data_IF_741024553327
#
_entry.id   IF_741024553327
#
_cell.length_a   1.000
_cell.length_b   1.000
_cell.length_c   1.000
_cell.angle_alpha   90.00
_cell.angle_beta   90.00
_cell.angle_gamma   90.00
#
_symmetry.space_group_name_H-M   'P 1'
#
loop_
_entity.id
_entity.type
_entity.pdbx_description
1 polymer ?
#
# COMPACT_ATOMS: atom_id res chain seq x y z
N UNK A 1 32.17 9.05 -71.08
CA UNK A 1 32.75 9.42 -70.84
C UNK A 1 33.82 9.76 -69.80
N UNK A 2 34.96 10.16 -70.29
CA UNK A 2 35.85 10.67 -70.39
C UNK A 2 36.03 11.52 -68.96
N UNK A 3 37.36 12.28 -68.56
CA UNK A 3 38.63 12.05 -69.20
C UNK A 3 39.70 11.93 -67.64
N UNK A 4 40.52 11.39 -67.62
CA UNK A 4 41.92 12.38 -67.75
C UNK A 4 42.84 12.17 -66.39
N UNK A 5 43.45 11.89 -65.36
CA UNK A 5 45.18 11.40 -65.70
C UNK A 5 45.67 13.37 -65.59
N UNK A 6 46.71 13.22 -64.41
CA UNK A 6 47.91 13.71 -64.37
C UNK A 6 48.04 13.60 -63.04
N UNK A 7 49.24 12.98 -62.06
CA UNK A 7 50.80 13.81 -62.63
C UNK A 7 51.75 12.39 -61.54
N UNK A 8 52.44 12.38 -62.16
CA UNK A 8 54.02 11.35 -61.72
C UNK A 8 54.95 12.42 -61.87
N UNK A 9 55.63 12.52 -60.64
CA UNK A 9 57.16 12.84 -60.42
C UNK A 9 57.37 14.27 -59.78
N UNK A 10 57.35 13.90 -58.43
CA UNK A 10 58.35 15.39 -57.88
C UNK A 10 58.55 14.55 -56.03
N UNK A 11 59.55 14.38 -55.52
CA UNK A 11 60.38 14.21 -55.28
C UNK A 11 61.33 13.74 -54.26
N UNK A 12 62.32 13.12 -54.49
CA UNK A 12 62.89 12.62 -53.20
C UNK A 12 63.42 13.98 -52.31
N UNK A 13 62.88 13.65 -50.98
CA UNK A 13 63.06 15.13 -50.21
C UNK A 13 63.09 13.80 -48.66
N UNK A 14 64.28 13.73 -48.27
CA UNK A 14 64.89 12.72 -46.98
C UNK A 14 63.92 13.52 -46.03
N UNK A 15 63.03 13.12 -45.55
CA UNK A 15 62.22 12.87 -43.65
C UNK A 15 63.17 12.54 -43.05
N UNK A 16 64.41 13.43 -42.38
CA UNK A 16 64.86 13.37 -40.83
C UNK A 16 63.69 12.44 -40.30
N UNK A 17 64.10 11.00 -39.45
CA UNK A 17 63.59 10.62 -38.67
C UNK A 17 63.79 11.66 -37.21
N UNK A 18 62.84 12.81 -37.09
CA UNK A 18 62.97 13.21 -35.58
C UNK A 18 62.59 12.18 -34.43
N UNK A 19 64.05 11.51 -33.49
CA UNK A 19 63.43 10.41 -32.62
C UNK A 19 62.20 11.28 -31.58
N UNK A 20 61.24 10.48 -31.94
CA UNK A 20 60.27 10.67 -30.83
C UNK A 20 60.93 10.35 -29.70
N UNK A 21 61.28 11.34 -29.07
CA UNK A 21 61.69 11.26 -27.07
C UNK A 21 60.54 9.98 -26.36
N UNK A 22 60.76 9.01 -26.44
CA UNK A 22 59.27 8.56 -25.05
C UNK A 22 59.23 9.23 -24.31
N UNK A 23 57.80 9.74 -24.10
CA UNK A 23 57.98 10.37 -22.77
C UNK A 23 58.39 10.40 -21.33
N UNK A 24 59.09 11.53 -20.84
CA UNK A 24 58.99 11.08 -19.50
C UNK A 24 58.29 10.69 -18.12
N UNK A 25 59.00 9.90 -17.57
CA UNK A 25 58.39 9.39 -16.29
C UNK A 25 57.30 10.21 -15.54
N UNK A 26 57.58 11.18 -15.63
CA UNK A 26 56.21 12.54 -15.25
C UNK A 26 55.27 12.48 -16.37
N UNK A 27 55.58 12.55 -17.38
CA UNK A 27 54.23 12.61 -18.08
C UNK A 27 53.70 11.61 -18.47
N UNK A 28 53.80 10.14 -17.86
CA UNK A 28 52.52 9.08 -17.57
C UNK A 28 51.94 9.30 -16.47
N UNK A 29 52.53 10.10 -15.43
CA UNK A 29 51.95 10.17 -14.41
C UNK A 29 50.94 11.04 -14.17
N UNK A 30 51.15 12.23 -15.20
CA UNK A 30 50.27 13.14 -15.21
C UNK A 30 49.02 13.06 -16.16
N UNK A 31 49.29 11.82 -17.28
CA UNK A 31 48.22 11.27 -18.30
C UNK A 31 47.52 10.48 -17.48
N UNK A 32 48.38 9.62 -16.29
CA UNK A 32 47.55 8.98 -15.41
C UNK A 32 46.43 9.80 -14.65
N UNK A 33 46.86 10.65 -13.60
CA UNK A 33 46.20 11.66 -13.27
C UNK A 33 44.97 12.26 -13.61
N UNK A 34 45.29 12.71 -15.11
CA UNK A 34 43.78 13.06 -15.71
C UNK A 34 43.13 12.43 -16.26
N UNK A 35 43.15 10.99 -16.75
CA UNK A 35 42.23 10.15 -17.14
C UNK A 35 41.09 9.62 -15.81
N UNK A 36 42.45 9.36 -14.54
CA UNK A 36 41.69 9.19 -13.47
C UNK A 36 40.45 10.49 -13.03
N UNK A 37 41.20 11.38 -12.86
CA UNK A 37 40.20 12.91 -12.62
C UNK A 37 38.71 13.07 -13.52
N UNK A 38 39.23 12.31 -15.02
CA UNK A 38 38.20 12.45 -16.05
C UNK A 38 37.11 11.52 -15.79
N UNK A 39 37.30 10.02 -15.18
CA UNK A 39 36.36 9.15 -15.37
C UNK A 39 35.41 9.18 -13.82
N UNK A 40 36.19 9.86 -12.48
CA UNK A 40 35.67 10.49 -11.57
C UNK A 40 34.52 11.50 -11.57
N UNK A 41 35.31 12.55 -12.59
CA UNK A 41 33.67 13.29 -13.31
C UNK A 41 33.07 12.79 -13.89
N UNK A 42 32.83 11.60 -14.99
CA UNK A 42 32.02 10.82 -15.65
C UNK A 42 31.19 10.24 -14.80
N UNK A 43 32.21 9.27 -13.43
CA UNK A 43 31.11 8.65 -12.26
C UNK A 43 29.97 9.73 -11.54
N UNK A 44 30.59 11.02 -11.22
CA UNK A 44 29.93 11.37 -10.49
C UNK A 44 28.65 12.60 -11.86
N UNK A 45 29.11 12.98 -12.67
CA UNK A 45 28.22 13.51 -13.63
C UNK A 45 26.98 12.23 -13.79
N UNK A 46 27.55 11.27 -14.11
CA UNK A 46 26.30 9.88 -14.06
C UNK A 46 25.12 9.58 -13.26
N UNK A 47 25.99 9.50 -11.69
CA UNK A 47 25.33 9.72 -10.29
C UNK A 47 24.21 10.63 -10.29
N UNK A 48 24.89 12.11 -10.49
CA UNK A 48 23.61 13.07 -10.30
C UNK A 48 23.14 13.37 -11.19
N UNK A 49 23.12 12.98 -12.57
CA UNK A 49 22.11 12.21 -13.88
C UNK A 49 21.01 11.26 -13.37
N UNK A 50 21.52 10.44 -12.89
CA UNK A 50 20.68 9.04 -12.64
C UNK A 50 19.46 9.13 -11.24
N UNK A 51 20.11 10.54 -10.38
CA UNK A 51 18.54 10.57 -9.93
C UNK A 51 17.79 11.01 -10.46
N UNK A 52 17.23 9.36 -10.97
CA UNK A 52 15.77 9.25 -11.88
C UNK A 52 14.86 9.21 -10.78
N UNK A 53 13.72 9.95 -10.88
CA UNK A 53 12.96 10.81 -10.04
C UNK A 53 12.08 9.45 -10.30
N UNK A 54 11.76 8.57 -9.18
CA UNK A 54 10.79 7.43 -8.46
C UNK A 54 9.85 8.49 -8.54
N UNK A 55 8.42 8.25 -9.18
CA UNK A 55 7.45 8.78 -8.92
C UNK A 55 7.12 8.69 -7.42
N UNK A 56 6.65 9.64 -6.91
CA UNK A 56 6.30 9.61 -5.64
C UNK A 56 5.02 9.31 -5.39
N UNK A 57 4.26 8.73 -6.37
CA UNK A 57 3.19 7.63 -6.36
C UNK A 57 3.10 6.74 -7.23
N UNK A 58 4.54 5.67 -7.00
CA UNK A 58 4.56 4.53 -7.01
C UNK A 58 3.75 3.52 -6.78
N UNK A 59 2.12 3.95 -6.29
CA UNK A 59 1.05 2.96 -5.72
C UNK A 59 1.16 1.52 -6.18
N UNK A 60 1.27 0.51 -5.74
CA UNK A 60 0.89 -0.58 -5.89
C UNK A 60 -0.61 -0.59 -6.43
N UNK A 61 -1.24 -1.01 -7.98
CA UNK A 61 -2.39 -1.23 -8.61
C UNK A 61 -3.49 -1.25 -7.77
N UNK A 62 -3.80 -2.34 -7.09
CA UNK A 62 -4.85 -2.87 -6.16
C UNK A 62 -4.93 -2.03 -5.06
N UNK A 63 -4.33 -1.41 -4.21
CA UNK A 63 -3.98 -0.14 -3.24
C UNK A 63 -5.02 0.83 -3.65
N UNK A 64 -4.23 1.20 -5.10
CA UNK A 64 -4.37 2.54 -5.56
C UNK A 64 -6.29 2.07 -5.87
N UNK A 65 -6.63 0.96 -6.79
CA UNK A 65 -8.18 0.53 -6.93
C UNK A 65 -8.72 0.44 -6.17
N UNK A 66 -8.83 0.11 -4.60
CA UNK A 66 -9.33 0.55 -3.47
C UNK A 66 -9.63 1.58 -3.04
N UNK A 67 -8.55 2.45 -2.86
CA UNK A 67 -8.99 4.07 -2.56
C UNK A 67 -9.57 4.54 -3.46
N UNK A 68 -9.64 4.35 -4.46
CA UNK A 68 -10.06 5.14 -5.91
C UNK A 68 -11.58 4.77 -5.71
N UNK A 69 -12.14 3.37 -5.56
CA UNK A 69 -13.38 3.05 -5.26
C UNK A 69 -13.72 3.31 -4.06
N UNK A 70 -13.62 4.00 -2.96
CA UNK A 70 -13.93 4.20 -1.71
C UNK A 70 -14.14 5.99 -1.96
N UNK A 71 -13.20 6.19 -2.56
CA UNK A 71 -13.30 8.17 -2.57
C UNK A 71 -14.44 7.68 -3.85
N UNK A 72 -14.38 7.47 -4.71
CA UNK A 72 -15.50 7.52 -5.77
C UNK A 72 -16.88 7.31 -4.65
N UNK A 73 -17.32 6.24 -4.16
CA UNK A 73 -18.74 6.02 -3.39
C UNK A 73 -18.94 6.70 -2.71
N UNK A 74 -17.82 7.52 -1.66
CA UNK A 74 -18.09 8.58 -1.16
C UNK A 74 -18.53 9.66 -1.11
N UNK A 75 -17.66 10.10 -2.58
CA UNK A 75 -18.00 11.41 -3.68
C UNK A 75 -19.87 11.22 -4.06
N UNK A 76 -19.99 9.89 -4.58
CA UNK A 76 -21.33 9.44 -4.96
C UNK A 76 -22.35 9.95 -4.29
N UNK A 77 -22.27 9.51 -2.73
CA UNK A 77 -22.88 9.33 -1.26
C UNK A 77 -23.59 11.15 -1.34
N UNK A 78 -21.86 11.80 -1.02
CA UNK A 78 -22.34 13.40 -0.57
C UNK A 78 -23.19 13.82 -1.63
N UNK A 79 -22.98 13.27 -3.23
CA UNK A 79 -23.73 14.27 -4.54
C UNK A 79 -24.98 13.79 -4.18
N UNK A 80 -25.53 12.99 -3.92
CA UNK A 80 -27.03 12.29 -3.73
C UNK A 80 -28.08 13.03 -2.69
N UNK A 81 -29.41 12.69 -2.81
CA UNK A 81 -30.39 12.73 -1.35
C UNK A 81 -29.85 12.55 -0.17
N UNK A 82 -30.45 13.31 0.94
CA UNK A 82 -30.24 12.31 2.20
C UNK A 82 -31.25 11.10 2.40
N UNK A 83 -32.26 11.47 1.44
CA UNK A 83 -33.19 10.10 1.41
C UNK A 83 -32.48 9.01 0.63
N UNK A 84 -31.77 9.42 -0.41
CA UNK A 84 -30.98 7.83 -1.18
C UNK A 84 -29.76 7.52 -0.60
N UNK A 85 -28.81 8.74 0.32
CA UNK A 85 -27.59 8.65 1.50
C UNK A 85 -28.68 7.48 2.02
N UNK A 86 -29.53 7.69 2.86
CA UNK A 86 -30.12 6.49 3.83
C UNK A 86 -30.54 5.59 3.68
N UNK A 87 -30.76 5.04 1.83
CA UNK A 87 -31.35 3.90 1.73
C UNK A 87 -30.29 3.01 1.49
N UNK A 88 -29.09 3.84 0.92
CA UNK A 88 -27.79 2.99 0.35
C UNK A 88 -27.36 2.29 1.68
N UNK A 89 -27.32 3.18 2.70
CA UNK A 89 -27.28 2.56 4.55
C UNK A 89 -27.88 1.57 4.84
N UNK A 90 -28.96 1.24 4.68
CA UNK A 90 -30.09 0.28 5.55
C UNK A 90 -29.85 -0.75 4.19
N UNK A 91 -29.17 -0.67 2.88
CA UNK A 91 -29.25 -1.38 2.26
C UNK A 91 -27.60 -2.40 1.72
N UNK A 92 -26.61 -1.69 2.17
CA UNK A 92 -25.09 -2.43 1.65
C UNK A 92 -24.42 -1.64 3.00
N UNK A 93 -24.62 -1.09 4.17
CA UNK A 93 -24.08 -1.64 5.58
C UNK A 93 -24.38 -2.78 6.29
N UNK A 94 -23.49 -3.48 6.61
CA UNK A 94 -22.85 -4.87 7.47
C UNK A 94 -23.91 -4.35 8.80
N UNK A 95 -25.00 -5.40 8.74
CA UNK A 95 -25.93 -5.57 10.14
C UNK A 95 -25.45 -6.88 10.68
N UNK A 96 -24.63 -6.79 11.84
CA UNK A 96 -24.53 -8.42 12.03
C UNK A 96 -25.38 -9.32 12.37
N UNK A 97 -26.77 -8.97 12.64
CA UNK A 97 -27.99 -9.77 12.61
C UNK A 97 -28.23 -10.67 11.50
N UNK A 98 -28.03 -10.19 10.26
CA UNK A 98 -28.18 -10.42 9.02
C UNK A 98 -27.46 -12.17 9.65
N UNK A 99 -26.17 -12.37 10.22
CA UNK A 99 -26.07 -13.99 10.13
C UNK A 99 -26.84 -14.57 10.72
N UNK A 100 -27.72 -14.17 11.64
CA UNK A 100 -28.68 -15.06 12.89
C UNK A 100 -29.89 -14.75 11.99
N UNK A 101 -30.01 -13.93 10.88
CA UNK A 101 -31.29 -14.22 9.58
C UNK A 101 -30.85 -15.03 8.48
N UNK A 102 -29.88 -15.20 8.24
CA UNK A 102 -29.80 -16.58 7.32
C UNK A 102 -30.08 -17.94 7.90
N UNK A 103 -30.06 -17.87 9.26
CA UNK A 103 -30.17 -19.38 9.85
C UNK A 103 -31.58 -19.76 10.11
N UNK A 104 -32.69 -18.32 10.22
CA UNK A 104 -33.92 -18.65 10.71
C UNK A 104 -34.90 -18.06 9.67
N UNK A 105 -34.66 -17.46 8.28
CA UNK A 105 -35.19 -16.67 7.25
C UNK A 105 -34.98 -17.78 6.10
N UNK A 106 -35.50 -17.83 4.93
CA UNK A 106 -35.74 -18.54 3.78
C UNK A 106 -34.16 -17.77 3.10
N UNK A 107 -33.32 -18.97 3.17
CA UNK A 107 -31.79 -18.69 3.25
C UNK A 107 -31.08 -18.35 2.38
N UNK A 108 -32.58 -18.21 0.68
CA UNK A 108 -31.62 -17.54 -0.47
C UNK A 108 -31.29 -15.89 -0.16
N UNK A 109 -32.31 -15.51 0.30
CA UNK A 109 -32.79 -13.94 0.40
C UNK A 109 -31.67 -13.28 1.46
N UNK A 110 -31.38 -14.50 2.61
CA UNK A 110 -30.55 -13.82 3.67
C UNK A 110 -29.26 -13.79 3.43
N UNK A 111 -28.87 -15.00 2.48
CA UNK A 111 -27.40 -15.12 1.94
C UNK A 111 -27.14 -13.94 1.03
N UNK A 112 -27.51 -14.07 -0.03
CA UNK A 112 -27.68 -13.22 -1.05
C UNK A 112 -27.54 -11.43 -0.29
N UNK A 113 -28.17 -10.66 0.74
CA UNK A 113 -27.93 -9.90 1.56
C UNK A 113 -26.95 -9.99 2.44
N UNK A 114 -26.29 -10.89 3.12
CA UNK A 114 -25.17 -11.23 3.38
C UNK A 114 -23.81 -11.18 3.32
N UNK A 115 -24.08 -12.04 1.41
CA UNK A 115 -22.64 -11.65 0.99
C UNK A 115 -22.84 -10.41 0.36
N UNK A 116 -23.73 -9.90 -0.31
CA UNK A 116 -23.60 -8.18 -0.83
C UNK A 116 -23.24 -7.27 0.56
N UNK A 117 -23.80 -7.47 1.65
CA UNK A 117 -23.25 -6.26 2.59
C UNK A 117 -22.05 -6.89 3.24
N UNK A 118 -21.23 -8.04 3.27
CA UNK A 118 -20.28 -8.29 3.93
C UNK A 118 -19.07 -7.66 2.57
N UNK A 119 -19.53 -7.59 1.66
CA UNK A 119 -18.72 -7.29 1.08
C UNK A 119 -18.34 -5.32 0.51
N UNK A 120 -19.89 -4.90 0.81
CA UNK A 120 -20.49 -3.20 0.45
C UNK A 120 -19.57 -2.78 1.21
N UNK A 121 -20.14 -3.02 3.05
CA UNK A 121 -19.70 -2.46 4.09
C UNK A 121 -18.31 -1.71 3.74
N UNK A 122 -17.40 -2.45 3.43
CA UNK A 122 -16.02 -1.94 3.20
C UNK A 122 -15.74 -0.61 2.56
N UNK A 123 -16.58 -0.21 1.80
CA UNK A 123 -16.59 1.06 1.08
C UNK A 123 -17.92 1.84 1.17
N UNK A 124 -18.18 1.87 2.63
CA UNK A 124 -19.17 3.05 2.79
C UNK A 124 -18.39 3.93 3.59
N UNK A 125 -18.26 5.29 3.79
CA UNK A 125 -17.63 5.66 4.66
C UNK A 125 -18.64 6.99 5.15
N UNK A 126 -19.19 7.68 6.70
CA UNK A 126 -20.00 8.30 6.69
C UNK A 126 -20.12 9.37 6.59
N UNK A 127 -18.33 10.33 6.84
CA UNK A 127 -17.73 11.39 7.11
C UNK A 127 -16.43 11.44 6.21
N UNK A 128 -15.71 12.56 5.91
CA UNK A 128 -14.84 12.58 5.21
C UNK A 128 -13.25 12.27 6.16
N UNK A 129 -13.37 12.73 7.47
CA UNK A 129 -12.23 11.95 8.39
C UNK A 129 -11.89 10.77 8.80
N UNK A 130 -13.16 10.05 8.70
CA UNK A 130 -13.28 8.69 8.34
C UNK A 130 -12.79 8.16 7.06
N UNK A 131 -12.96 8.38 5.85
CA UNK A 131 -12.44 8.20 5.03
C UNK A 131 -11.58 8.50 4.25
N UNK A 132 -10.76 9.45 4.95
CA UNK A 132 -9.35 9.75 4.45
C UNK A 132 -8.93 9.02 5.31
N UNK A 133 -8.52 9.19 6.98
CA UNK A 133 -8.01 8.09 7.57
C UNK A 133 -7.16 6.63 7.53
N UNK A 134 -9.24 6.20 6.89
CA UNK A 134 -9.02 4.50 5.92
C UNK A 134 -8.19 4.83 4.93
N UNK A 135 -8.13 5.59 3.94
CA UNK A 135 -7.48 6.06 2.33
C UNK A 135 -5.81 5.82 2.69
N UNK A 136 -5.71 6.61 4.06
CA UNK A 136 -4.39 7.31 4.36
C UNK A 136 -3.28 5.88 4.23
N UNK A 137 -4.23 5.29 5.40
CA UNK A 137 -3.61 3.90 6.04
C UNK A 137 -3.42 2.73 5.33
N UNK A 138 -4.44 2.59 4.30
CA UNK A 138 -4.50 1.50 3.40
C UNK A 138 -3.69 2.06 2.00
N UNK A 139 -3.48 3.45 2.22
CA UNK A 139 -2.06 3.60 1.01
C UNK A 139 -0.75 3.15 1.47
N UNK A 140 -1.09 3.19 2.87
CA UNK A 140 0.39 2.97 3.30
C UNK A 140 0.47 1.68 3.85
N UNK A 141 -0.10 1.09 4.40
CA UNK A 141 -0.08 -0.20 5.15
C UNK A 141 -0.59 -1.21 3.81
N UNK A 142 -1.18 -0.85 3.03
CA UNK A 142 -1.91 -1.81 1.97
C UNK A 142 -0.92 -2.08 0.72
N UNK A 143 -0.46 -0.52 0.33
CA UNK A 143 1.21 -0.84 -0.35
C UNK A 143 2.05 -1.59 -0.06
N UNK A 144 2.50 -1.37 1.38
CA UNK A 144 3.49 -2.25 1.83
C UNK A 144 2.94 -3.97 1.61
N UNK A 145 2.03 -4.26 2.12
CA UNK A 145 1.47 -5.67 2.18
C UNK A 145 1.43 -6.26 0.54
N UNK A 146 0.27 -5.42 -0.57
CA UNK A 146 0.42 -6.25 -1.86
C UNK A 146 2.16 -5.77 -2.57
N UNK A 147 2.90 -5.01 -2.05
CA UNK A 147 4.33 -5.81 -2.38
C UNK A 147 4.85 -6.64 -2.00
N UNK A 148 4.84 -7.43 -0.62
CA UNK A 148 5.39 -8.34 -0.03
C UNK A 148 4.35 -9.51 -0.71
N UNK A 149 3.33 -9.77 -1.21
CA UNK A 149 2.48 -10.54 -0.86
C UNK A 149 2.03 -10.72 -2.65
N UNK A 150 2.15 -9.99 -2.99
CA UNK A 150 1.26 -9.72 -4.45
C UNK A 150 -0.50 -9.35 -4.38
N UNK A 151 -0.59 -9.10 -5.50
CA UNK A 151 -2.19 -8.16 -5.46
C UNK A 151 -3.10 -9.42 -5.36
N UNK A 152 -2.97 -10.87 -5.57
CA UNK A 152 -4.05 -11.52 -5.38
C UNK A 152 -4.68 -12.09 -3.74
N UNK A 153 -2.84 -12.21 -3.22
CA UNK A 153 -3.04 -12.75 -1.71
C UNK A 153 -2.78 -11.07 -0.68
N UNK A 154 -3.12 -10.54 -1.15
CA UNK A 154 -3.08 -8.91 -0.73
C UNK A 154 -4.44 -9.05 -0.53
N UNK A 155 -5.68 -8.84 -1.81
CA UNK A 155 -7.01 -8.80 -1.97
C UNK A 155 -7.82 -9.94 -1.15
N UNK A 156 -7.46 -11.03 -0.46
CA UNK A 156 -7.89 -12.08 0.22
C UNK A 156 -7.47 -11.74 1.72
N UNK A 157 -6.25 -10.89 1.88
CA UNK A 157 -5.85 -10.57 3.07
C UNK A 157 -7.20 -9.65 3.65
N UNK A 158 -7.26 -8.26 2.80
CA UNK A 158 -8.07 -7.45 2.90
C UNK A 158 -9.28 -7.71 2.90
N UNK A 159 -10.16 -8.35 2.37
CA UNK A 159 -11.03 -9.15 2.29
C UNK A 159 -12.09 -10.06 4.00
N UNK A 160 -11.02 -10.78 3.71
CA UNK A 160 -10.65 -11.78 4.83
C UNK A 160 -10.84 -10.94 6.13
N UNK A 161 -9.99 -9.79 6.51
CA UNK A 161 -10.14 -9.01 7.43
C UNK A 161 -11.09 -8.23 7.77
N UNK A 162 -11.43 -7.84 6.54
CA UNK A 162 -12.83 -7.46 6.92
C UNK A 162 -14.04 -8.16 7.66
N UNK A 163 -14.14 -9.76 7.16
CA UNK A 163 -15.38 -10.15 6.70
C UNK A 163 -14.61 -10.74 8.37
N UNK A 164 -13.82 -11.10 8.77
CA UNK A 164 -13.44 -11.97 10.08
C UNK A 164 -13.91 -10.81 11.07
N UNK A 165 -13.25 -9.24 11.08
CA UNK A 165 -13.90 -8.08 11.90
C UNK A 165 -15.54 -8.10 11.94
N UNK A 166 -16.10 -7.85 10.90
CA UNK A 166 -17.36 -8.35 10.69
C UNK A 166 -18.38 -9.15 11.84
N UNK A 167 -17.82 -10.89 11.65
CA UNK A 167 -18.27 -11.71 12.43
C UNK A 167 -17.62 -11.76 13.66
N UNK A 168 -16.46 -10.89 14.49
CA UNK A 168 -16.38 -10.73 15.58
C UNK A 168 -16.81 -9.73 16.62
N UNK A 169 -17.57 -8.65 15.30
CA UNK A 169 -19.00 -7.64 16.23
C UNK A 169 -19.78 -8.53 16.13
N UNK A 170 -20.29 -9.63 15.70
CA UNK A 170 -21.35 -10.26 15.67
C UNK A 170 -21.31 -11.12 16.46
N UNK A 171 -19.98 -11.61 17.12
CA UNK A 171 -19.92 -12.33 18.31
C UNK A 171 -20.19 -11.39 20.06
N UNK A 172 -19.99 -10.26 19.84
CA UNK A 172 -19.61 -9.72 21.03
C UNK A 172 -20.60 -8.46 20.82
N UNK A 173 -21.45 -7.93 20.07
CA UNK A 173 -22.33 -6.77 20.25
C UNK A 173 -23.66 -7.56 20.83
N UNK A 174 -24.38 -7.31 21.42
CA UNK A 174 -25.52 -7.08 21.88
C UNK A 174 -26.72 -7.17 21.03
N UNK A 175 -27.21 -8.39 20.76
CA UNK A 175 -28.27 -8.63 19.32
C UNK A 175 -29.70 -7.26 19.79
N UNK A 176 -29.97 -6.93 21.01
CA UNK A 176 -30.66 -6.13 20.83
C UNK A 176 -30.47 -4.70 20.54
N UNK A 177 -29.19 -4.25 20.49
CA UNK A 177 -28.22 -2.84 19.65
C UNK A 177 -27.97 -2.94 18.02
N UNK A 178 -29.03 -1.92 17.44
CA UNK A 178 -28.86 -1.58 15.75
C UNK A 178 -27.68 -1.20 15.91
N UNK A 179 -26.59 -2.02 15.33
CA UNK A 179 -25.21 -2.00 15.26
C UNK A 179 -24.90 -1.79 13.79
N UNK A 180 -24.49 -0.98 12.74
CA UNK A 180 -24.54 -1.16 11.65
C UNK A 180 -22.67 -0.94 11.44
N UNK A 181 -22.34 -1.92 10.55
CA UNK A 181 -20.60 -1.53 10.43
C UNK A 181 -20.89 -0.83 8.89
N UNK A 182 -19.98 0.02 8.84
CA UNK A 182 -19.36 0.52 7.43
C UNK A 182 -17.96 1.04 7.80
N UNK A 183 -17.20 0.83 6.76
CA UNK A 183 -15.86 1.60 6.79
C UNK A 183 -14.63 0.09 6.29
N UNK A 184 -13.93 0.58 5.85
CA UNK A 184 -12.60 0.25 5.38
C UNK A 184 -11.97 -0.91 6.59
N UNK A 185 -12.39 0.10 7.48
CA UNK A 185 -10.99 0.00 9.27
C UNK A 185 -10.97 -1.47 9.44
N UNK A 186 -11.58 -2.44 9.15
CA UNK A 186 -11.17 -4.01 10.16
C UNK A 186 -10.54 -4.38 8.64
N UNK A 187 -10.47 -4.03 7.35
CA UNK A 187 -9.29 -4.77 6.27
C UNK A 187 -8.31 -3.71 6.39
N UNK A 188 -8.00 -2.90 6.76
CA UNK A 188 -6.80 -1.90 7.13
C UNK A 188 -6.16 -1.94 7.94
N UNK A 189 -7.25 -2.63 9.02
CA UNK A 189 -6.19 -3.15 10.56
C UNK A 189 -5.34 -4.28 10.30
N UNK A 190 -6.29 -5.04 9.29
CA UNK A 190 -5.89 -6.35 8.72
C UNK A 190 -4.44 -5.64 7.98
N UNK A 191 -4.24 -5.15 6.99
CA UNK A 191 -2.99 -4.49 6.37
C UNK A 191 -2.55 -4.10 7.53
N UNK A 192 -2.06 -3.17 8.65
CA UNK A 192 -1.57 -2.98 9.81
C UNK A 192 -0.72 -3.96 10.21
N UNK A 193 -1.49 -5.08 10.88
CA UNK A 193 -1.22 -6.66 11.43
C UNK A 193 -0.19 -7.16 10.46
N UNK A 194 -0.21 -7.41 9.74
CA UNK A 194 0.77 -7.58 8.49
C UNK A 194 1.56 -7.36 8.31
N UNK A 195 1.42 -6.16 7.95
CA UNK A 195 2.26 -4.82 7.82
C UNK A 195 3.39 -5.07 9.54
N UNK A 196 3.02 -5.44 10.48
CA UNK A 196 4.14 -6.09 11.94
C UNK A 196 5.14 -6.71 11.63
N UNK A 197 4.51 -7.80 10.67
CA UNK A 197 5.32 -8.52 10.66
C UNK A 197 6.69 -8.55 9.13
N UNK A 198 6.01 -7.75 8.28
CA UNK A 198 6.46 -7.30 7.44
C UNK A 198 7.83 -6.37 7.68
N UNK A 199 7.59 -5.22 8.60
CA UNK A 199 8.66 -4.55 9.49
C UNK A 199 9.11 -5.01 10.15
N UNK A 200 9.06 -6.09 10.98
CA UNK A 200 9.86 -6.62 12.35
C UNK A 200 11.55 -6.66 11.60
N UNK A 201 11.65 -6.98 10.47
CA UNK A 201 13.64 -7.15 10.07
C UNK A 201 13.82 -5.26 10.36
N UNK A 202 13.55 -4.76 9.86
CA UNK A 202 13.68 -2.69 9.69
C UNK A 202 14.21 -2.66 11.36
N UNK A 203 12.91 -2.46 11.95
CA UNK A 203 12.31 -1.86 12.99
C UNK A 203 12.58 -2.63 14.17
N UNK A 204 12.99 -3.76 14.36
CA UNK A 204 12.77 -5.32 15.80
C UNK A 204 11.64 -5.49 16.63
N UNK A 205 11.63 -6.25 16.81
CA UNK A 205 10.99 -6.88 17.44
C UNK A 205 10.23 -5.66 19.01
N UNK A 206 10.86 -5.02 19.55
CA UNK A 206 10.52 -4.18 19.89
C UNK A 206 10.04 -2.73 19.83
N UNK A 207 10.42 -2.40 18.77
CA UNK A 207 9.49 -1.41 17.49
C UNK A 207 8.36 -1.89 17.29
N UNK A 208 8.14 -2.66 16.75
CA UNK A 208 6.88 -3.43 16.42
C UNK A 208 5.35 -3.54 17.24
N UNK A 209 6.25 -4.28 18.40
CA UNK A 209 4.88 -4.45 19.58
C UNK A 209 5.00 -3.09 20.20
N UNK A 210 5.74 -1.68 20.40
CA UNK A 210 5.13 -0.97 20.45
C UNK A 210 4.18 0.07 19.72
N UNK A 211 4.21 0.24 18.35
CA UNK A 211 3.81 -0.04 17.53
C UNK A 211 2.31 -0.47 17.53
N UNK A 212 2.31 -2.02 18.01
CA UNK A 212 0.94 -2.10 17.73
C UNK A 212 0.36 -2.33 19.09
N UNK A 213 1.18 -1.78 20.23
CA UNK A 213 0.05 -1.82 21.25
C UNK A 213 -0.42 -0.32 21.23
N UNK A 214 0.38 0.58 20.97
CA UNK A 214 0.09 2.30 20.90
C UNK A 214 -1.34 2.19 20.00
N UNK A 215 -1.08 1.28 18.72
CA UNK A 215 -2.34 1.14 17.55
C UNK A 215 -3.61 1.21 18.37
N UNK A 216 -3.49 -0.61 18.94
CA UNK A 216 -4.88 -0.90 19.41
C UNK A 216 -4.99 0.10 21.13
N UNK A 217 -4.34 0.36 21.40
CA UNK A 217 -4.74 1.37 22.51
C UNK A 217 -5.50 2.51 22.23
N UNK A 218 -5.39 3.01 20.91
CA UNK A 218 -5.93 4.45 20.18
C UNK A 218 -7.24 3.85 20.01
N UNK A 219 -6.92 2.42 19.49
CA UNK A 219 -8.14 2.01 18.97
C UNK A 219 -9.20 1.73 19.73
N UNK A 220 -8.79 1.00 20.96
CA UNK A 220 -9.76 0.55 22.32
C UNK A 220 -10.18 1.89 22.70
N UNK A 221 -9.31 3.32 22.83
CA UNK A 221 -9.62 4.19 23.75
C UNK A 221 -10.98 5.31 22.74
N UNK A 222 -11.13 5.34 21.42
CA UNK A 222 -11.85 5.80 21.16
C UNK A 222 -13.11 5.05 20.56
N UNK A 223 -13.09 3.73 20.26
CA UNK A 223 -14.49 3.48 20.52
C UNK A 223 -14.66 2.50 21.43
N UNK A 224 -14.14 2.40 22.57
CA UNK A 224 -14.71 1.85 23.73
C UNK A 224 -15.34 3.52 24.64
N UNK A 225 -15.07 4.23 24.53
CA UNK A 225 -15.20 5.70 25.02
C UNK A 225 -16.36 6.44 24.01
N UNK A 226 -17.15 7.62 24.23
CA UNK A 226 -17.54 8.62 24.15
C UNK A 226 -16.33 9.63 23.37
N UNK A 227 -15.28 9.65 23.08
CA UNK A 227 -13.75 10.02 22.40
C UNK A 227 -14.45 9.96 21.24
N UNK A 228 -14.56 8.64 20.80
CA UNK A 228 -14.61 8.17 19.40
C UNK A 228 -15.65 9.32 18.37
N UNK A 229 -16.78 9.21 18.86
CA UNK A 229 -17.91 10.71 18.42
C UNK A 229 -16.94 11.96 18.63
N UNK A 230 -16.41 12.43 19.76
CA UNK A 230 -15.85 13.42 19.34
C UNK A 230 -14.91 14.21 18.77
N UNK A 231 -14.05 13.09 18.36
CA UNK A 231 -13.21 13.05 17.56
C UNK A 231 -13.51 12.73 16.30
N UNK A 232 -14.36 12.22 15.83
CA UNK A 232 -14.27 11.48 14.71
C UNK A 232 -15.74 12.13 14.01
N UNK A 233 -16.48 12.60 15.03
CA UNK A 233 -17.66 13.03 14.90
C UNK A 233 -18.79 12.54 14.32
N UNK A 234 -20.30 12.82 14.35
CA UNK A 234 -21.33 12.09 13.71
C UNK A 234 -22.02 11.13 14.23
N UNK A 235 -21.79 10.61 15.72
CA UNK A 235 -22.23 9.71 16.85
C UNK A 235 -22.20 8.11 16.15
N UNK A 236 -21.39 8.29 15.22
CA UNK A 236 -20.62 6.51 14.57
C UNK A 236 -19.80 5.96 15.73
N UNK A 237 -20.65 4.70 15.95
CA UNK A 237 -19.91 3.66 16.97
C UNK A 237 -19.12 3.29 16.51
N UNK A 238 -17.57 3.31 17.10
CA UNK A 238 -16.67 2.58 16.32
C UNK A 238 -16.21 1.28 17.01
N UNK A 239 -16.21 0.26 15.64
CA UNK A 239 -16.38 -1.10 15.70
C UNK A 239 -14.66 -2.09 16.19
N UNK A 240 -14.28 -1.32 17.63
CA UNK A 240 -13.06 -1.48 17.35
C UNK A 240 -12.77 -2.72 17.44
N UNK A 241 -13.93 -3.91 18.17
CA UNK A 241 -13.57 -5.08 18.45
C UNK A 241 -13.39 -5.83 16.55
N UNK A 242 -14.17 -5.52 15.54
CA UNK A 242 -13.97 -5.53 14.51
C UNK A 242 -12.50 -5.77 13.97
N UNK A 243 -12.10 -3.84 14.37
CA UNK A 243 -10.25 -3.70 14.01
C UNK A 243 -9.42 -4.36 14.95
N UNK A 244 -9.82 -5.11 16.03
CA UNK A 244 -9.12 -6.08 16.95
C UNK A 244 -8.47 -7.39 15.65
N UNK A 245 -9.72 -8.04 15.68
CA UNK A 245 -10.29 -9.18 15.25
C UNK A 245 -9.39 -9.35 13.51
N UNK A 246 -9.46 -7.90 12.65
CA UNK A 246 -8.77 -7.99 11.17
C UNK A 246 -7.15 -7.73 11.75
N UNK A 247 -6.54 -7.19 12.64
CA UNK A 247 -5.53 -6.58 13.24
C UNK A 247 -4.53 -8.02 13.40
N UNK A 248 -5.19 -9.31 14.36
CA UNK A 248 -4.98 -10.56 14.67
C UNK A 248 -4.69 -11.44 13.43
N UNK A 249 -6.12 -11.04 12.82
CA UNK A 249 -6.14 -11.86 11.83
C UNK A 249 -4.46 -11.64 10.41
N UNK A 250 -4.50 -10.26 10.49
CA UNK A 250 -3.65 -10.36 9.47
C UNK A 250 -2.28 -10.54 9.59
N UNK A 251 -1.95 -9.85 10.79
CA UNK A 251 -0.71 -10.79 11.44
C UNK A 251 -0.41 -12.13 11.47
N UNK A 252 -1.61 -12.56 11.86
CA UNK A 252 -1.59 -14.56 11.83
C UNK A 252 -1.21 -14.87 10.36
N UNK A 253 -1.85 -13.83 9.18
CA UNK A 253 -1.89 -14.75 8.05
C UNK A 253 -0.29 -14.29 7.44
N UNK A 254 0.28 -13.16 7.71
CA UNK A 254 1.72 -13.12 7.51
C UNK A 254 3.00 -13.53 7.54
N UNK A 255 2.25 -13.96 9.49
CA UNK A 255 3.44 -14.74 10.10
C UNK A 255 3.58 -16.55 9.44
N UNK A 256 1.77 -16.99 9.00
CA UNK A 256 1.97 -18.36 8.32
C UNK A 256 2.47 -18.09 7.07
N UNK A 257 2.60 -16.99 6.44
CA UNK A 257 3.37 -17.08 4.72
C UNK A 257 4.89 -16.77 5.21
N UNK A 258 5.12 -16.23 6.23
CA UNK A 258 6.75 -16.32 6.50
C UNK A 258 7.42 -16.99 6.89
N UNK A 259 6.22 -17.93 7.65
CA UNK A 259 6.79 -19.34 7.90
C UNK A 259 7.01 -20.35 6.57
N UNK A 260 6.09 -20.22 5.60
CA UNK A 260 5.79 -21.04 4.40
C UNK A 260 6.92 -20.95 3.76
N UNK A 261 7.33 -19.95 3.82
CA UNK A 261 8.75 -19.11 2.30
C UNK A 261 10.06 -19.52 3.28
N UNK A 262 10.20 -19.60 4.35
CA UNK A 262 11.41 -20.03 5.15
C UNK A 262 11.44 -21.70 4.53
N UNK A 263 10.22 -22.52 4.78
CA UNK A 263 10.21 -24.13 4.29
C UNK A 263 10.80 -24.65 3.07
N UNK A 264 10.72 -23.20 2.24
CA UNK A 264 10.80 -23.54 0.62
C UNK A 264 12.14 -23.32 0.28
N UNK A 265 12.75 -22.35 0.89
CA UNK A 265 14.20 -22.27 0.60
C UNK A 265 15.27 -23.15 1.48
#
# INVERSE_FOLDING_TARGET
MICCVASVTQLFLTHSRSAVVPPSSADYVTADRQDVRNRLQEDVSVTENDQYREPVFNVPPVTLYLVAVIFIVHLLLIATTPSTMHWVYQTFAFEPEIIAAVYAQAPFHGLLRLIVTLNTHLFLHHDWMHMIVNAGMLLAFGSLTERRFGPARYLILYFLAGYLGAYAEYLTTDHSVNLSLYGASAAVFGTMGAGTIIMAPRFGLRGVLIFSVVLLAINFVIGATSLGSLLVGGGAEIAWVAHMAGFFFGLGLALLYSLAERKTR
#
